data_IF_318320892599
#
_entry.id   IF_318320892599
#
_cell.length_a   1.000
_cell.length_b   1.000
_cell.length_c   1.000
_cell.angle_alpha   90.00
_cell.angle_beta   90.00
_cell.angle_gamma   90.00
#
_symmetry.space_group_name_H-M   'P 1'
#
loop_
_entity.id
_entity.type
_entity.pdbx_description
1 polymer ?
#
# COMPACT_ATOMS: atom_id res chain seq x y z
N UNK A 1 -28.79 -2.61 29.72
CA UNK A 1 -27.48 -1.26 29.09
C UNK A 1 -26.72 -1.93 29.27
N UNK A 2 -26.39 -3.23 28.11
CA UNK A 2 -25.07 -3.63 27.76
C UNK A 2 -23.97 -3.48 27.31
N UNK A 3 -23.14 -2.60 28.13
CA UNK A 3 -21.62 -2.22 27.62
C UNK A 3 -20.71 -3.63 27.21
N UNK A 4 -21.02 -3.72 25.99
CA UNK A 4 -19.96 -4.89 25.34
C UNK A 4 -18.89 -4.26 25.48
N UNK A 5 -18.32 -5.10 26.34
CA UNK A 5 -16.72 -4.94 26.63
C UNK A 5 -15.99 -4.85 25.43
N UNK A 6 -15.86 -4.06 24.68
CA UNK A 6 -14.59 -4.65 23.62
C UNK A 6 -13.73 -4.95 23.47
N UNK A 7 -13.37 -6.02 23.44
CA UNK A 7 -11.81 -7.07 24.11
C UNK A 7 -10.78 -5.72 22.99
N UNK A 8 -10.06 -5.24 23.57
CA UNK A 8 -8.82 -4.43 22.64
C UNK A 8 -8.08 -5.78 22.37
N UNK A 9 -7.86 -5.67 21.51
CA UNK A 9 -7.45 -6.84 20.25
C UNK A 9 -6.17 -6.52 20.55
N UNK A 10 -5.23 -6.95 20.76
CA UNK A 10 -3.59 -7.21 21.21
C UNK A 10 -3.14 -6.36 19.78
N UNK A 11 -2.33 -5.40 19.72
CA UNK A 11 -1.83 -4.72 18.36
C UNK A 11 0.08 -5.55 18.89
N UNK A 12 0.95 -5.86 18.65
CA UNK A 12 2.20 -6.37 18.45
C UNK A 12 3.14 -5.59 17.33
N UNK A 13 3.68 -4.86 17.65
CA UNK A 13 4.80 -3.88 16.52
C UNK A 13 6.13 -4.59 17.09
N UNK A 14 6.37 -5.12 15.21
CA UNK A 14 8.03 -6.03 15.68
C UNK A 14 8.45 -5.48 14.49
N UNK A 15 10.00 -5.14 14.50
CA UNK A 15 10.74 -4.87 12.95
C UNK A 15 11.68 -5.84 13.14
N UNK A 16 11.79 -6.48 11.72
CA UNK A 16 12.70 -7.38 11.69
C UNK A 16 13.19 -7.04 10.09
N UNK A 17 14.75 -7.91 9.59
CA UNK A 17 15.56 -7.67 8.85
C UNK A 17 15.57 -8.77 7.50
N UNK A 18 14.73 -8.41 6.24
CA UNK A 18 14.09 -9.21 5.17
C UNK A 18 14.79 -8.36 3.83
N UNK A 19 15.35 -9.49 3.46
CA UNK A 19 16.28 -8.81 2.32
C UNK A 19 17.82 -7.59 2.58
N UNK A 20 17.53 -7.85 3.82
CA UNK A 20 18.50 -6.77 4.63
C UNK A 20 18.18 -5.42 4.79
N UNK A 21 16.44 -5.33 4.42
CA UNK A 21 15.49 -3.87 4.74
C UNK A 21 15.06 -4.13 6.52
N UNK A 22 15.02 -3.64 6.63
CA UNK A 22 14.55 -3.46 8.30
C UNK A 22 12.69 -2.89 7.89
N UNK A 23 11.74 -3.94 8.57
CA UNK A 23 10.76 -4.79 7.54
C UNK A 23 10.04 -4.05 9.21
N UNK A 24 8.84 -3.27 9.29
CA UNK A 24 8.08 -3.20 10.41
C UNK A 24 6.72 -4.14 9.87
N UNK A 25 6.30 -4.95 11.60
CA UNK A 25 5.59 -6.09 10.97
C UNK A 25 4.50 -5.77 12.49
N UNK A 26 2.99 -5.37 11.45
CA UNK A 26 1.99 -5.50 13.00
C UNK A 26 1.21 -6.27 12.52
N UNK A 27 1.17 -7.04 14.15
CA UNK A 27 0.26 -8.53 14.41
C UNK A 27 -0.84 -8.07 15.04
N UNK A 28 -1.78 -8.51 14.75
CA UNK A 28 -3.19 -8.36 15.67
C UNK A 28 -3.84 -9.26 15.84
N UNK A 29 -4.68 -9.63 16.97
CA UNK A 29 -4.98 -10.66 17.82
C UNK A 29 -3.82 -11.41 18.70
N UNK A 30 -4.71 -12.09 19.51
CA UNK A 30 -3.51 -13.55 20.31
C UNK A 30 -2.62 -13.81 19.50
N UNK A 31 -1.24 -13.64 19.53
CA UNK A 31 -0.17 -13.93 18.98
C UNK A 31 0.80 -15.26 19.49
N UNK A 32 0.50 -16.28 19.53
CA UNK A 32 1.88 -17.14 19.68
C UNK A 32 2.84 -17.21 18.55
N UNK A 33 3.85 -17.04 19.49
CA UNK A 33 5.67 -17.30 18.90
C UNK A 33 5.08 -18.20 17.57
N UNK A 34 5.38 -17.61 16.17
CA UNK A 34 5.35 -18.50 14.99
C UNK A 34 6.07 -19.44 14.71
N UNK A 35 7.13 -18.92 15.76
CA UNK A 35 8.28 -19.52 15.76
C UNK A 35 8.83 -20.95 16.04
N UNK A 36 7.77 -20.85 17.58
CA UNK A 36 8.57 -21.47 19.09
C UNK A 36 7.46 -22.44 19.01
N UNK A 37 6.12 -22.24 18.85
CA UNK A 37 4.43 -22.86 19.12
C UNK A 37 3.78 -23.45 18.02
N UNK A 38 4.29 -24.49 18.28
CA UNK A 38 3.08 -25.76 17.14
C UNK A 38 1.47 -25.66 17.22
N UNK A 39 1.20 -25.14 18.64
CA UNK A 39 -0.08 -25.28 19.16
C UNK A 39 -1.60 -24.33 18.91
N UNK A 40 -2.29 -25.16 18.56
CA UNK A 40 -3.49 -24.90 17.75
C UNK A 40 -4.27 -23.55 17.65
N UNK A 41 -3.61 -22.31 18.32
CA UNK A 41 -4.29 -21.07 18.43
C UNK A 41 -3.59 -20.13 17.06
N UNK A 42 -3.91 -20.45 15.48
CA UNK A 42 -3.37 -19.55 14.74
C UNK A 42 -3.78 -18.07 14.35
N UNK A 43 -3.22 -17.35 14.42
CA UNK A 43 -2.99 -16.06 14.37
C UNK A 43 -4.25 -15.82 13.15
N UNK A 44 -5.62 -14.69 13.22
CA UNK A 44 -6.17 -14.68 12.20
C UNK A 44 -6.21 -13.40 11.38
N UNK A 45 -5.31 -12.55 11.79
CA UNK A 45 -5.18 -11.79 10.86
C UNK A 45 -3.56 -11.20 10.87
N UNK A 46 -2.75 -10.81 9.65
CA UNK A 46 -1.71 -10.52 9.63
C UNK A 46 -1.41 -9.29 8.73
N UNK A 47 -0.90 -8.28 9.50
CA UNK A 47 -1.15 -7.01 8.79
C UNK A 47 0.40 -6.24 8.22
N UNK A 48 0.59 -6.34 6.80
CA UNK A 48 1.92 -6.10 6.44
C UNK A 48 1.96 -4.46 6.35
N UNK A 49 2.88 -3.77 7.43
CA UNK A 49 3.18 -2.23 6.74
C UNK A 49 4.66 -2.48 6.75
N UNK A 50 5.64 -2.25 5.19
CA UNK A 50 6.40 -2.25 5.11
C UNK A 50 7.16 -0.47 5.23
N UNK A 51 7.93 -0.10 6.41
CA UNK A 51 8.72 0.80 6.22
C UNK A 51 10.38 0.93 6.47
N UNK A 52 11.35 1.23 5.40
CA UNK A 52 12.48 1.49 5.38
C UNK A 52 13.36 1.02 6.33
N UNK A 53 14.80 0.35 5.94
CA UNK A 53 15.52 1.07 6.30
C UNK A 53 16.88 -0.14 5.58
N UNK A 54 17.57 0.33 4.92
CA UNK A 54 19.52 -0.10 4.37
C UNK A 54 19.33 -1.54 4.18
N UNK A 55 19.20 -1.81 3.02
CA UNK A 55 20.09 -3.14 2.24
C UNK A 55 20.72 -3.32 0.94
N UNK A 56 21.92 -4.24 0.85
CA UNK A 56 22.32 -4.22 -0.25
C UNK A 56 22.01 -5.43 -1.48
N UNK A 57 21.43 -6.59 -0.58
CA UNK A 57 20.70 -7.92 -1.01
C UNK A 57 19.84 -7.73 -2.30
N UNK A 58 18.79 -6.77 -2.20
CA UNK A 58 17.88 -6.76 -3.24
C UNK A 58 17.83 -5.51 -4.29
N UNK A 59 18.77 -6.09 -5.74
CA UNK A 59 18.51 -4.76 -6.56
C UNK A 59 17.23 -3.75 -6.33
N UNK A 60 17.92 -2.63 -6.72
CA UNK A 60 16.81 -1.15 -6.90
C UNK A 60 15.60 -1.90 -5.94
N UNK A 61 15.97 -1.70 -4.45
CA UNK A 61 15.11 -1.84 -3.48
C UNK A 61 14.66 -0.61 -3.17
N UNK A 62 14.66 0.40 -3.82
CA UNK A 62 13.82 1.37 -3.35
C UNK A 62 12.74 1.52 -5.25
N UNK A 63 13.09 0.82 -5.86
CA UNK A 63 12.20 0.60 -7.44
C UNK A 63 11.30 -0.09 -7.51
N UNK A 64 10.78 0.01 -8.29
CA UNK A 64 8.91 -0.77 -8.54
C UNK A 64 9.34 -2.20 -8.34
N UNK A 65 10.24 -2.39 -9.30
CA UNK A 65 10.81 -4.23 -8.99
C UNK A 65 11.58 -4.77 -7.88
N UNK A 66 11.92 -4.08 -7.10
CA UNK A 66 12.83 -4.58 -5.31
C UNK A 66 11.69 -4.14 -4.79
N UNK A 67 10.27 -3.11 -4.66
CA UNK A 67 9.73 -3.24 -3.92
C UNK A 67 8.85 -4.67 -3.90
N UNK A 68 8.60 -5.14 -5.02
CA UNK A 68 8.06 -6.37 -5.06
C UNK A 68 9.10 -7.91 -4.88
N UNK A 69 10.08 -7.31 -5.22
CA UNK A 69 11.00 -8.51 -4.67
C UNK A 69 11.11 -8.98 -3.16
N UNK A 70 11.01 -7.16 -2.53
CA UNK A 70 11.19 -7.06 -1.22
C UNK A 70 9.71 -8.52 -0.25
N UNK A 71 8.89 -7.76 -0.71
CA UNK A 71 7.61 -8.02 -0.39
C UNK A 71 7.40 -9.87 -0.65
N UNK A 72 7.97 -10.38 -1.96
CA UNK A 72 7.74 -11.92 -2.23
C UNK A 72 9.23 -12.66 -1.09
N UNK A 73 10.34 -11.95 -1.01
CA UNK A 73 11.36 -12.50 -0.12
C UNK A 73 10.63 -12.59 1.26
N UNK A 74 9.75 -11.58 1.84
CA UNK A 74 9.36 -11.30 2.79
C UNK A 74 8.27 -12.70 3.35
N UNK A 75 7.28 -12.99 2.00
CA UNK A 75 6.27 -14.10 2.39
C UNK A 75 7.17 -15.70 1.74
N UNK A 76 8.33 -15.91 1.05
CA UNK A 76 9.15 -17.06 1.23
C UNK A 76 9.89 -17.25 2.80
N UNK A 77 10.28 -16.31 3.56
CA UNK A 77 10.77 -16.45 4.45
C UNK A 77 10.05 -16.59 5.82
N UNK A 78 9.48 -15.87 5.49
CA UNK A 78 8.67 -15.93 7.37
C UNK A 78 7.18 -16.10 6.98
N UNK A 79 6.21 -16.65 6.19
CA UNK A 79 5.01 -16.81 5.73
C UNK A 79 5.01 -18.42 5.56
N UNK A 80 4.32 -19.57 6.47
CA UNK A 80 4.21 -20.29 6.22
C UNK A 80 3.38 -20.68 4.69
N UNK A 81 4.46 -21.93 4.23
CA UNK A 81 3.42 -21.87 2.37
C UNK A 81 1.68 -22.28 2.51
N UNK A 82 1.48 -23.16 3.11
CA UNK A 82 0.31 -23.76 3.76
C UNK A 82 -0.96 -22.21 4.43
N UNK A 83 -0.01 -20.94 4.66
CA UNK A 83 -1.17 -20.15 5.03
C UNK A 83 -2.09 -19.46 4.00
N UNK A 84 -3.39 -19.32 4.22
CA UNK A 84 -4.34 -18.70 3.21
C UNK A 84 -4.10 -16.55 3.48
N UNK A 85 -3.77 -16.30 2.42
CA UNK A 85 -3.65 -15.18 2.19
C UNK A 85 -4.75 -14.03 1.95
N UNK A 86 -4.80 -12.59 2.27
CA UNK A 86 -4.99 -11.76 2.07
C UNK A 86 -4.20 -10.46 1.98
N UNK A 87 -4.68 -10.20 0.27
CA UNK A 87 -3.72 -9.16 -0.19
C UNK A 87 -4.36 -7.86 -0.24
N UNK A 88 -3.89 -6.51 0.59
CA UNK A 88 -4.70 -5.12 0.29
C UNK A 88 -3.75 -4.44 -0.39
N UNK A 89 -3.55 -4.08 -1.63
CA UNK A 89 -2.76 -3.14 -2.39
C UNK A 89 -3.91 -1.52 -2.64
N UNK A 90 -3.06 -0.62 -1.67
CA UNK A 90 -3.81 0.62 -2.21
C UNK A 90 -2.97 1.14 -3.23
N UNK A 91 -3.11 2.01 -3.98
CA UNK A 91 -2.66 3.04 -4.96
C UNK A 91 -1.61 1.83 -5.90
N UNK A 92 -0.28 2.45 -5.65
CA UNK A 92 0.95 1.74 -6.49
C UNK A 92 1.10 0.16 -5.79
N UNK A 93 0.50 -0.07 -4.28
CA UNK A 93 0.73 -1.76 -3.76
C UNK A 93 -0.83 -2.46 -4.51
N UNK A 94 -1.51 -1.82 -5.49
CA UNK A 94 -2.32 -2.81 -6.61
C UNK A 94 -1.67 -3.22 -7.41
N UNK A 95 -0.96 -2.92 -7.80
CA UNK A 95 0.24 -3.47 -9.34
C UNK A 95 1.58 -3.71 -8.51
N UNK A 96 1.77 -3.78 -7.35
CA UNK A 96 2.90 -5.01 -6.62
C UNK A 96 1.51 -6.27 -6.52
N UNK A 97 0.85 -6.02 -5.74
CA UNK A 97 0.00 -7.41 -5.65
C UNK A 97 -0.30 -8.20 -6.92
N UNK A 98 -0.91 -7.35 -8.08
CA UNK A 98 -0.87 -8.05 -8.99
C UNK A 98 0.79 -8.83 -10.06
N UNK A 99 1.45 -8.05 -9.50
CA UNK A 99 3.04 -8.70 -10.09
C UNK A 99 3.50 -9.77 -9.02
N UNK A 100 2.88 -9.84 -7.95
CA UNK A 100 3.33 -10.93 -6.96
C UNK A 100 2.15 -11.93 -7.16
N UNK A 101 1.22 -12.00 -7.60
CA UNK A 101 0.49 -12.73 -7.68
C UNK A 101 0.70 -13.62 -9.43
N UNK A 102 1.22 -12.73 -10.23
CA UNK A 102 1.86 -13.33 -11.48
C UNK A 102 3.10 -13.99 -11.52
N UNK A 103 4.03 -13.44 -10.70
CA UNK A 103 5.60 -13.89 -10.27
C UNK A 103 5.22 -15.53 -9.83
N UNK A 104 4.50 -15.63 -8.50
CA UNK A 104 4.18 -16.14 -8.07
C UNK A 104 2.92 -17.09 -7.87
N UNK A 105 2.66 -17.53 -8.58
CA UNK A 105 1.34 -18.22 -8.67
C UNK A 105 0.24 -19.35 -7.66
N UNK A 106 1.35 -19.92 -6.84
CA UNK A 106 1.48 -20.68 -5.80
C UNK A 106 0.77 -19.92 -4.83
N UNK A 107 1.24 -18.55 -4.61
CA UNK A 107 0.79 -18.02 -3.24
C UNK A 107 -1.13 -18.18 -3.08
N UNK A 108 -0.81 -19.04 -1.89
CA UNK A 108 -2.24 -19.26 -1.79
C UNK A 108 -3.44 -17.90 -1.23
N UNK A 109 -3.64 -17.29 -1.98
CA UNK A 109 -4.14 -15.98 -2.07
C UNK A 109 -5.89 -16.39 -1.88
N UNK A 110 -6.63 -15.85 -0.87
CA UNK A 110 -8.19 -15.83 -1.35
C UNK A 110 -8.55 -14.81 -1.38
N UNK A 111 -8.40 -14.00 -1.45
CA UNK A 111 -8.43 -12.52 -1.59
C UNK A 111 -7.65 -11.40 -1.96
N UNK A 112 -8.06 -10.58 -2.78
CA UNK A 112 -6.82 -9.30 -3.14
C UNK A 112 -7.76 -8.20 -3.26
N UNK A 113 -7.84 -7.49 -2.49
CA UNK A 113 -8.28 -5.94 -2.83
C UNK A 113 -7.12 -5.22 -3.05
N UNK A 114 -7.81 -4.34 -4.33
CA UNK A 114 -7.06 -3.36 -5.19
C UNK A 114 -7.74 -1.59 -4.78
N UNK A 115 -7.20 -1.45 -3.85
CA UNK A 115 -7.75 -0.27 -3.33
C UNK A 115 -7.35 1.12 -4.61
N UNK A 116 -8.32 1.94 -4.80
CA UNK A 116 -7.83 2.84 -5.68
C UNK A 116 -6.48 2.53 -6.69
N UNK A 117 -6.73 1.75 -7.67
CA UNK A 117 -5.49 1.05 -8.15
C UNK A 117 -5.12 1.81 -9.27
N UNK A 118 -3.64 2.27 -9.21
CA UNK A 118 -2.24 2.71 -9.93
C UNK A 118 -1.51 1.36 -10.44
N UNK A 119 -2.90 0.73 -11.53
CA UNK A 119 -2.23 -0.59 -12.47
C UNK A 119 -1.96 -0.39 -14.04
N UNK A 120 -2.47 1.04 -14.59
CA UNK A 120 -1.68 1.32 -16.05
C UNK A 120 -1.62 2.98 -16.09
N UNK A 121 -1.55 3.72 -17.33
CA UNK A 121 -1.91 4.28 -17.93
C UNK A 121 -1.23 5.99 -16.85
N UNK A 122 -0.34 5.39 -16.02
CA UNK A 122 0.12 6.25 -14.54
C UNK A 122 0.29 7.84 -14.53
N UNK A 123 1.23 7.98 -16.41
CA UNK A 123 1.87 9.43 -16.67
C UNK A 123 0.55 9.83 -17.19
N UNK A 124 -0.54 9.32 -17.68
CA UNK A 124 -1.49 9.92 -18.56
C UNK A 124 -2.81 10.52 -17.43
N UNK A 125 -2.97 9.58 -16.27
CA UNK A 125 -3.30 10.23 -15.52
C UNK A 125 -3.94 12.01 -14.86
N UNK A 126 -4.67 12.62 -14.57
CA UNK A 126 -4.80 13.87 -14.22
C UNK A 126 -3.74 14.66 -13.25
N UNK A 127 -3.47 13.72 -12.82
CA UNK A 127 -2.09 13.82 -11.32
C UNK A 127 -0.52 13.38 -12.21
N UNK A 128 -0.84 12.25 -12.72
CA UNK A 128 0.61 12.24 -13.60
C UNK A 128 1.31 12.62 -14.61
N UNK A 129 0.11 13.67 -15.31
CA UNK A 129 0.28 14.46 -16.35
C UNK A 129 1.14 15.56 -16.14
N UNK A 130 0.69 16.20 -14.58
CA UNK A 130 1.69 17.31 -13.87
C UNK A 130 2.97 16.27 -13.20
N UNK A 131 2.68 15.77 -12.43
CA UNK A 131 4.06 14.85 -11.64
C UNK A 131 5.08 14.51 -12.53
N UNK A 132 4.49 13.57 -13.86
CA UNK A 132 5.80 12.80 -14.51
C UNK A 132 6.85 13.67 -15.11
N UNK A 133 6.61 15.31 -15.66
CA UNK A 133 7.94 16.20 -16.01
C UNK A 133 8.79 16.50 -14.35
N UNK A 134 8.04 16.29 -12.95
CA UNK A 134 8.76 16.63 -11.92
C UNK A 134 9.64 15.37 -11.58
N UNK A 135 9.08 14.30 -11.84
CA UNK A 135 9.26 13.37 -11.22
C UNK A 135 10.61 12.53 -11.89
N UNK A 136 10.54 12.54 -13.37
CA UNK A 136 11.45 12.22 -14.52
C UNK A 136 12.20 12.97 -15.10
N UNK A 137 12.01 14.38 -15.43
CA UNK A 137 12.73 15.06 -15.93
C UNK A 137 13.19 15.91 -15.06
N UNK A 138 12.80 16.91 -13.95
CA UNK A 138 13.42 17.56 -13.13
C UNK A 138 13.68 16.90 -11.55
N UNK A 139 14.05 15.76 -11.45
CA UNK A 139 14.23 14.74 -10.77
C UNK A 139 15.27 15.59 -9.86
N UNK A 140 16.91 15.65 -10.82
CA UNK A 140 17.84 15.97 -9.58
C UNK A 140 17.12 17.75 -9.25
N UNK A 141 16.80 18.59 -10.08
CA UNK A 141 16.54 19.71 -9.62
C UNK A 141 15.76 20.19 -8.46
N UNK A 142 14.41 18.60 -7.93
CA UNK A 142 13.59 18.67 -7.00
C UNK A 142 14.59 18.13 -5.91
N UNK A 143 15.67 16.78 -5.86
CA UNK A 143 16.36 16.61 -5.11
C UNK A 143 17.57 17.55 -4.25
N UNK A 144 17.96 18.47 -5.27
CA UNK A 144 18.72 19.66 -4.90
C UNK A 144 17.84 21.01 -4.15
N UNK A 145 16.64 20.77 -4.67
CA UNK A 145 16.24 22.22 -3.85
C UNK A 145 15.24 21.39 -3.13
N UNK A 146 15.35 20.23 -2.55
CA UNK A 146 14.35 19.69 -1.35
C UNK A 146 15.68 19.27 -0.49
N UNK A 147 17.12 18.92 -0.92
CA UNK A 147 17.89 18.70 -0.28
C UNK A 147 17.90 20.34 0.49
N UNK A 148 18.27 21.57 -0.36
CA UNK A 148 18.67 22.87 0.29
C UNK A 148 17.54 23.43 1.40
N UNK A 149 16.57 23.46 0.88
CA UNK A 149 15.49 23.64 1.69
C UNK A 149 15.41 22.95 2.90
N UNK A 150 15.43 21.54 3.17
CA UNK A 150 14.93 20.63 4.56
C UNK A 150 16.24 20.94 4.95
N UNK A 151 17.72 20.67 4.54
CA UNK A 151 18.82 21.05 5.38
C UNK A 151 19.00 22.49 6.05
N UNK A 152 18.77 23.39 5.34
CA UNK A 152 18.65 24.71 6.04
C UNK A 152 18.11 25.18 6.76
N UNK A 153 16.82 24.63 7.03
CA UNK A 153 15.86 24.87 7.61
C UNK A 153 15.74 24.88 9.11
N UNK A 154 16.11 25.20 10.43
CA UNK A 154 15.93 24.58 11.62
C UNK A 154 15.29 23.71 11.88
N UNK A 155 14.97 22.54 12.20
CA UNK A 155 14.27 21.69 13.14
C UNK A 155 12.73 22.18 13.47
N UNK A 156 13.65 23.56 14.31
CA UNK A 156 11.70 24.22 14.96
C UNK A 156 10.88 24.41 14.04
N UNK A 157 11.62 25.25 13.02
CA UNK A 157 10.85 25.34 11.84
C UNK A 157 10.34 24.33 10.97
N UNK A 158 10.73 23.61 10.85
CA UNK A 158 9.93 22.15 10.02
C UNK A 158 8.93 21.80 11.04
N UNK A 159 9.33 21.74 12.42
CA UNK A 159 8.62 20.61 13.03
C UNK A 159 7.15 22.05 13.42
N UNK A 160 7.19 22.95 13.06
CA UNK A 160 6.44 24.23 13.48
C UNK A 160 5.32 23.67 11.84
N UNK A 161 6.05 24.13 10.57
CA UNK A 161 5.56 23.45 9.44
C UNK A 161 4.73 22.38 9.34
N UNK A 162 5.59 21.48 9.45
CA UNK A 162 4.74 20.25 9.95
C UNK A 162 3.65 20.46 10.61
N UNK A 163 3.69 20.68 11.78
CA UNK A 163 2.39 20.68 13.03
C UNK A 163 1.26 21.45 12.40
N UNK A 164 1.57 22.64 11.55
CA UNK A 164 0.87 23.72 11.03
C UNK A 164 -0.08 22.76 10.00
N UNK A 165 0.87 22.03 8.75
CA UNK A 165 -0.11 21.34 8.25
C UNK A 165 -0.35 20.03 7.94
N UNK A 166 -0.44 19.60 9.13
CA UNK A 166 -1.20 18.26 9.86
C UNK A 166 -2.22 18.80 10.24
N UNK A 167 -1.94 20.34 10.95
CA UNK A 167 -3.49 20.75 11.70
C UNK A 167 -5.16 21.43 10.88
N UNK A 168 -3.87 21.83 9.49
CA UNK A 168 -4.72 21.97 7.90
C UNK A 168 -5.40 20.77 7.69
N UNK A 169 -4.66 19.54 7.85
CA UNK A 169 -5.56 18.43 7.58
C UNK A 169 -5.79 17.68 8.34
N UNK A 170 -6.22 18.05 9.83
CA UNK A 170 -7.06 17.33 10.58
C UNK A 170 -6.14 15.91 11.71
N UNK A 171 -5.24 16.11 11.37
CA UNK A 171 -4.24 14.95 11.62
C UNK A 171 -3.56 15.06 12.61
N UNK A 172 -3.42 15.77 13.62
CA UNK A 172 -2.90 16.07 15.21
C UNK A 172 -2.40 14.92 15.43
N UNK A 173 -3.08 13.83 15.57
CA UNK A 173 -2.84 12.59 16.84
C UNK A 173 -2.46 11.30 16.06
N UNK A 174 -1.84 11.37 15.12
CA UNK A 174 -1.92 9.57 13.99
C UNK A 174 -0.41 9.42 13.21
N UNK A 175 0.18 10.69 13.04
CA UNK A 175 1.52 10.33 12.59
C UNK A 175 2.58 10.93 13.12
N UNK A 176 3.65 10.40 13.25
CA UNK A 176 5.06 10.79 13.91
C UNK A 176 5.39 11.61 12.19
N UNK A 177 5.32 12.44 11.35
CA UNK A 177 5.93 13.31 10.35
C UNK A 177 7.13 13.24 10.35
N UNK A 178 8.29 13.29 10.97
CA UNK A 178 9.71 13.31 11.28
C UNK A 178 10.38 12.80 10.54
N UNK A 179 10.41 11.53 9.91
CA UNK A 179 10.80 10.85 9.07
C UNK A 179 10.46 10.92 7.59
N UNK A 180 9.20 11.28 7.30
CA UNK A 180 9.07 11.15 5.98
C UNK A 180 9.43 12.45 5.18
N UNK A 181 9.97 13.82 5.90
CA UNK A 181 10.38 14.84 5.68
C UNK A 181 12.02 14.80 5.29
N UNK A 182 12.55 13.72 5.68
CA UNK A 182 13.77 12.68 5.48
C UNK A 182 14.59 13.06 4.01
N UNK A 183 15.51 13.86 3.86
CA UNK A 183 15.69 13.83 2.38
C UNK A 183 15.89 13.01 1.52
N UNK A 184 16.18 11.97 1.80
CA UNK A 184 16.02 10.03 1.51
C UNK A 184 15.25 9.83 0.99
N UNK A 185 14.23 9.85 2.16
CA UNK A 185 12.99 9.19 2.19
C UNK A 185 12.44 9.91 0.82
N UNK A 186 12.11 11.46 0.68
CA UNK A 186 11.73 12.38 -0.63
C UNK A 186 12.80 11.87 -2.21
N UNK A 187 13.91 10.99 -1.53
CA UNK A 187 14.21 11.37 -2.74
C UNK A 187 14.32 9.48 -3.09
N UNK A 188 14.11 8.73 -2.71
CA UNK A 188 13.41 7.48 -2.79
C UNK A 188 12.01 7.72 -3.35
N UNK A 189 10.93 7.94 -2.17
CA UNK A 189 9.46 8.49 -3.16
C UNK A 189 9.25 9.35 -4.47
N UNK A 190 10.22 10.27 -4.62
CA UNK A 190 10.14 10.49 -5.90
C UNK A 190 11.12 9.43 -7.14
N UNK A 191 11.92 8.78 -6.22
CA UNK A 191 12.28 7.81 -7.30
C UNK A 191 11.75 6.61 -8.01
N UNK A 192 11.06 6.27 -6.80
CA UNK A 192 9.23 4.95 -7.10
C UNK A 192 8.78 6.01 -7.96
N UNK A 193 8.13 6.70 -7.46
CA UNK A 193 6.85 7.50 -8.55
C UNK A 193 7.78 8.06 -9.62
N UNK A 194 8.78 8.26 -10.03
CA UNK A 194 9.61 8.28 -11.53
C UNK A 194 9.31 6.54 -12.05
N UNK A 195 9.55 5.59 -11.44
CA UNK A 195 9.25 4.46 -12.15
C UNK A 195 7.69 4.03 -12.76
N UNK A 196 6.99 4.19 -11.46
CA UNK A 196 5.82 3.94 -11.73
C UNK A 196 5.24 4.97 -12.84
N UNK A 197 5.52 6.03 -13.39
CA UNK A 197 5.10 7.09 -14.39
C UNK A 197 5.68 6.39 -15.58
N UNK A 198 6.84 5.64 -15.97
CA UNK A 198 7.35 4.80 -16.61
C UNK A 198 7.22 3.50 -17.48
N UNK A 199 6.74 3.01 -15.78
CA UNK A 199 6.31 1.20 -15.84
C UNK A 199 5.16 0.95 -15.60
N UNK A 200 4.45 1.72 -15.05
CA UNK A 200 2.76 1.64 -15.44
C UNK A 200 1.96 1.85 -16.12
N UNK A 201 1.84 1.55 -17.08
CA UNK A 201 1.58 2.23 -18.87
C UNK A 201 0.48 0.78 -19.16
N UNK A 202 0.49 -0.30 -19.14
CA UNK A 202 -0.10 -1.17 -19.89
C UNK A 202 -0.79 -1.97 -18.31
N UNK A 203 -2.18 -1.97 -18.85
CA UNK A 203 -3.13 -3.16 -17.44
C UNK A 203 -2.54 -4.64 -17.82
N UNK A 204 -2.63 -5.25 -17.27
CA UNK A 204 -1.93 -6.77 -16.83
C UNK A 204 -2.96 -7.42 -16.90
N UNK A 205 -3.66 -7.56 -18.29
CA UNK A 205 -5.12 -7.93 -18.08
C UNK A 205 -5.33 -9.76 -18.27
N UNK A 206 -3.88 -10.44 -18.98
CA UNK A 206 -3.70 -11.70 -18.29
C UNK A 206 -3.57 -12.04 -17.13
N UNK A 207 -2.95 -11.61 -16.10
CA UNK A 207 -3.28 -11.68 -14.55
C UNK A 207 -4.20 -11.42 -14.00
N UNK A 208 -4.83 -10.02 -14.37
CA UNK A 208 -6.54 -10.28 -13.56
C UNK A 208 -7.04 -10.82 -14.25
N UNK A 209 -7.33 -11.62 -15.06
CA UNK A 209 -8.18 -12.51 -16.21
C UNK A 209 -7.95 -13.86 -15.15
N UNK A 210 -7.07 -14.41 -14.90
CA UNK A 210 -6.57 -15.49 -14.73
C UNK A 210 -6.88 -15.34 -13.31
N UNK A 211 -6.72 -14.36 -12.38
CA UNK A 211 -7.15 -13.93 -10.83
C UNK A 211 -8.08 -13.56 -10.74
N UNK A 212 -9.44 -13.14 -11.63
CA UNK A 212 -10.46 -12.22 -11.51
C UNK A 212 -11.50 -12.32 -10.66
N UNK A 213 -11.43 -13.78 -10.29
CA UNK A 213 -12.35 -14.43 -8.96
C UNK A 213 -11.99 -14.16 -7.51
N UNK A 214 -11.07 -13.56 -7.53
CA UNK A 214 -10.47 -13.69 -6.46
C UNK A 214 -10.23 -11.76 -6.35
N UNK A 215 -10.19 -11.11 -7.00
CA UNK A 215 -9.55 -9.34 -7.03
C UNK A 215 -10.90 -9.00 -7.06
N UNK A 216 -10.82 -7.64 -6.03
CA UNK A 216 -11.69 -6.70 -5.68
C UNK A 216 -11.05 -5.58 -6.07
N UNK A 217 -11.50 -5.02 -6.87
CA UNK A 217 -11.16 -3.51 -7.64
C UNK A 217 -11.95 -2.33 -7.09
N UNK A 218 -11.40 -1.10 -6.37
CA UNK A 218 -12.29 -0.42 -5.71
C UNK A 218 -12.06 1.33 -6.35
N UNK A 219 -12.51 1.89 -6.96
CA UNK A 219 -12.72 3.05 -7.53
C UNK A 219 -13.12 3.70 -6.89
N UNK A 220 -12.24 5.84 -7.03
CA UNK A 220 -12.66 6.64 -6.39
C UNK A 220 -13.43 7.65 -7.97
N UNK A 221 -14.25 8.11 -7.27
CA UNK A 221 -15.29 8.90 -8.20
C UNK A 221 -14.51 10.11 -8.85
N UNK A 222 -13.57 10.88 -7.74
CA UNK A 222 -13.04 11.69 -8.01
C UNK A 222 -11.46 11.48 -8.03
N UNK A 223 -10.76 10.63 -8.15
CA UNK A 223 -9.79 10.19 -8.26
C UNK A 223 -8.69 10.47 -9.66
N UNK A 224 -7.60 11.75 -8.92
CA UNK A 224 -6.77 12.17 -9.94
C UNK A 224 -6.05 11.14 -10.58
N UNK A 225 -5.93 10.21 -9.82
CA UNK A 225 -4.35 8.58 -10.06
C UNK A 225 -5.10 8.26 -11.40
N UNK A 226 -6.12 7.31 -10.91
CA UNK A 226 -6.82 6.21 -11.92
C UNK A 226 -8.93 7.04 -11.54
N UNK A 227 -8.38 7.80 -12.76
CA UNK A 227 -9.94 8.48 -13.21
C UNK A 227 -11.42 7.66 -13.68
N UNK A 228 -12.01 8.24 -13.26
CA UNK A 228 -13.61 7.28 -13.31
C UNK A 228 -13.61 6.66 -14.76
N UNK A 229 -12.82 7.13 -16.07
CA UNK A 229 -12.83 6.58 -16.88
C UNK A 229 -11.70 4.98 -17.25
N UNK A 230 -10.83 4.87 -16.09
CA UNK A 230 -10.56 3.71 -15.96
C UNK A 230 -11.03 2.82 -15.22
N UNK A 231 -12.25 2.74 -14.38
CA UNK A 231 -13.33 1.91 -13.67
C UNK A 231 -14.28 1.72 -14.70
N UNK A 232 -14.42 2.19 -15.70
CA UNK A 232 -15.40 2.24 -16.84
C UNK A 232 -14.61 1.15 -17.71
N UNK A 233 -13.66 1.35 -18.35
CA UNK A 233 -12.74 0.01 -19.03
C UNK A 233 -12.89 -0.99 -18.72
N UNK A 234 -11.84 -1.34 -17.15
CA UNK A 234 -11.82 -2.11 -16.70
C UNK A 234 -13.48 -3.30 -16.20
N UNK A 235 -14.53 -2.31 -16.08
CA UNK A 235 -15.70 -2.96 -15.83
C UNK A 235 -15.95 -3.49 -17.27
N UNK A 236 -15.77 -2.85 -18.50
CA UNK A 236 -16.27 -3.60 -19.51
C UNK A 236 -15.54 -4.40 -20.39
N UNK A 237 -14.16 -4.73 -19.69
CA UNK A 237 -13.96 -5.92 -20.47
C UNK A 237 -13.80 -6.96 -19.44
N UNK A 238 -14.11 -6.73 -17.70
CA UNK A 238 -14.30 -7.68 -17.32
C UNK A 238 -15.23 -7.81 -16.57
N UNK A 239 -16.77 -7.25 -17.33
CA UNK A 239 -18.40 -7.37 -16.45
C UNK A 239 -18.68 -8.48 -15.45
N UNK A 240 -17.66 -9.53 -15.39
CA UNK A 240 -18.36 -10.14 -14.26
C UNK A 240 -17.32 -10.12 -12.60
N UNK A 241 -16.24 -9.22 -13.24
CA UNK A 241 -15.50 -8.72 -12.04
C UNK A 241 -16.34 -8.38 -11.29
N UNK A 242 -15.72 -8.66 -9.58
CA UNK A 242 -16.10 -7.78 -8.69
C UNK A 242 -15.13 -6.27 -8.44
N UNK A 243 -15.90 -5.46 -9.41
CA UNK A 243 -15.03 -3.57 -9.59
C UNK A 243 -16.18 -3.02 -8.84
N UNK A 244 -15.33 -2.23 -8.04
CA UNK A 244 -16.69 -1.15 -7.38
C UNK A 244 -16.26 0.33 -7.69
N UNK A 245 -16.97 1.12 -7.79
CA UNK A 245 -16.94 2.70 -7.87
C UNK A 245 -17.55 3.12 -6.35
N UNK A 246 -16.37 3.70 -5.75
CA UNK A 246 -17.05 4.46 -4.29
C UNK A 246 -17.89 5.69 -4.51
N UNK A 247 -19.23 5.63 -4.14
CA UNK A 247 -20.43 6.33 -4.07
C UNK A 247 -19.99 7.42 -3.55
N UNK A 248 -19.36 7.47 -2.54
CA UNK A 248 -18.61 8.92 -1.47
C UNK A 248 -18.00 9.14 -2.14
N UNK A 249 -17.44 10.27 -2.49
CA UNK A 249 -16.31 11.36 -3.07
C UNK A 249 -15.28 11.23 -2.07
N UNK A 250 -14.68 9.66 -2.08
CA UNK A 250 -13.69 9.41 -1.64
C UNK A 250 -12.19 9.77 -2.47
N UNK A 251 -11.21 10.57 -1.77
CA UNK A 251 -10.06 10.96 -2.79
C UNK A 251 -9.32 9.60 -2.33
N UNK A 252 -8.06 9.54 -3.49
CA UNK A 252 -7.11 9.08 -3.95
C UNK A 252 -6.22 8.41 -2.32
N UNK A 253 -6.14 9.50 -1.33
CA UNK A 253 -5.54 9.26 -0.05
C UNK A 253 -6.02 9.43 1.03
N UNK A 254 -7.31 8.07 0.72
CA UNK A 254 -8.58 8.32 1.23
C UNK A 254 -8.00 8.02 3.06
N UNK A 255 -6.39 7.25 3.26
CA UNK A 255 -5.82 6.69 4.46
C UNK A 255 -6.00 8.14 5.79
N UNK A 256 -5.66 9.32 4.95
CA UNK A 256 -5.42 10.26 5.66
C UNK A 256 -7.35 10.34 6.25
N UNK A 257 -8.25 10.61 6.17
CA UNK A 257 -9.33 11.10 6.89
C UNK A 257 -10.81 10.17 6.59
N UNK A 258 -10.29 8.89 5.73
CA UNK A 258 -12.24 7.72 5.45
C UNK A 258 -11.02 6.79 5.61
N UNK A 259 -9.83 6.48 6.02
CA UNK A 259 -8.94 5.14 6.66
C UNK A 259 -10.35 4.15 7.44
N UNK A 260 -11.03 4.31 8.44
CA UNK A 260 -11.84 4.16 9.19
C UNK A 260 -13.10 3.57 8.10
N UNK A 261 -13.78 4.08 7.20
CA UNK A 261 -14.77 4.26 6.39
C UNK A 261 -14.51 3.08 5.26
N UNK A 262 -13.40 2.82 4.85
CA UNK A 262 -12.76 1.94 4.22
C UNK A 262 -12.44 0.99 4.85
N UNK A 263 -11.47 0.79 5.81
CA UNK A 263 -11.14 -0.04 6.82
C UNK A 263 -12.41 -1.16 7.36
N UNK A 264 -14.09 -0.54 7.36
CA UNK A 264 -15.19 -1.40 7.69
C UNK A 264 -15.66 -1.51 6.29
N UNK A 265 -15.69 -1.24 5.32
CA UNK A 265 -15.72 -2.18 4.12
C UNK A 265 -15.05 -3.26 3.80
N UNK A 266 -14.13 -2.74 3.67
CA UNK A 266 -13.15 -4.14 3.44
C UNK A 266 -13.43 -5.13 5.06
N UNK A 267 -13.23 -4.53 6.24
CA UNK A 267 -13.88 -5.89 7.15
C UNK A 267 -15.11 -6.45 7.44
N UNK A 268 -15.61 -5.64 6.66
CA UNK A 268 -16.97 -6.35 6.49
C UNK A 268 -17.43 -7.53 5.32
N UNK A 269 -17.03 -7.06 4.03
CA UNK A 269 -16.69 -7.67 3.25
C UNK A 269 -15.71 -8.97 3.37
N UNK A 270 -15.01 -8.66 3.69
CA UNK A 270 -13.74 -10.07 4.42
C UNK A 270 -14.52 -10.91 5.63
N UNK A 271 -15.38 -10.42 5.98
CA UNK A 271 -16.16 -11.02 6.99
C UNK A 271 -17.32 -12.17 6.40
N UNK A 272 -17.51 -11.93 5.15
CA UNK A 272 -18.62 -12.79 4.00
C UNK A 272 -17.84 -13.42 3.58
N UNK A 273 -16.74 -13.52 2.97
CA UNK A 273 -16.21 -14.01 2.42
C UNK A 273 -15.74 -15.51 3.59
N UNK A 274 -15.07 -15.03 4.75
CA UNK A 274 -14.68 -15.93 5.87
C UNK A 274 -15.83 -16.30 6.00
N UNK A 275 -16.90 -16.63 6.15
CA UNK A 275 -17.88 -16.92 6.25
C UNK A 275 -18.36 -18.17 5.81
N UNK A 276 -18.34 -18.10 4.27
CA UNK A 276 -18.65 -18.84 3.57
C UNK A 276 -17.31 -20.13 3.14
N UNK A 277 -16.38 -20.17 3.67
CA UNK A 277 -15.16 -21.11 4.20
C UNK A 277 -15.36 -21.97 4.76
#
# INVERSE_FOLDING_TARGET
>A
MDSELKEEIPVHEEFILCGGVETQVLKCGPWTDLFNDQSVKRPKLLIFIIPDSNAQEIKDIYGLNGQIEHKLAFLRTHVPKDMKLVLIGHSIGSYFTLQMLKRVPELLVIRAFLLFPTIERMSESPNGRIATPLLCRFRYVLYVTGYLLLKLCPEKIKSLLIRRCLQLMNLENEFSPLNVLEPFCLANAAYLGGQEMMEVVKRDDETIKEHLSKLTFYYGTIDPWCPKEYYEDIKKDFPEGDIQLAEKNIPHAFIIRFNQEVASMIADSLKDDLSKM
#
